data_IF_153853100730
#
_entry.id   IF_153853100730
#
_cell.length_a   1.000
_cell.length_b   1.000
_cell.length_c   1.000
_cell.angle_alpha   90.00
_cell.angle_beta   90.00
_cell.angle_gamma   90.00
#
_symmetry.space_group_name_H-M   'P 1'
#
loop_
_entity.id
_entity.type
_entity.pdbx_description
1 polymer ?
#
# COMPACT_ATOMS: atom_id res chain seq x y z
N UNK A 1 -3.04 -15.03 15.02
CA UNK A 1 -4.33 -14.47 14.25
C UNK A 1 -5.11 -13.10 15.05
N UNK A 2 -4.89 -12.08 14.75
CA UNK A 2 -5.93 -11.18 15.35
C UNK A 2 -7.54 -11.14 14.67
N UNK A 3 -8.59 -11.18 15.32
CA UNK A 3 -9.87 -11.25 14.77
C UNK A 3 -10.73 -9.58 15.58
N UNK A 4 -11.41 -8.93 14.59
CA UNK A 4 -12.72 -8.10 15.31
C UNK A 4 -12.80 -7.89 16.62
N UNK A 5 -12.84 -9.48 17.15
CA UNK A 5 -13.67 -8.92 18.67
C UNK A 5 -12.44 -9.03 19.71
N UNK A 6 -11.29 -9.71 19.41
CA UNK A 6 -9.91 -9.30 20.09
C UNK A 6 -10.01 -7.79 20.77
N UNK A 7 -9.50 -7.20 22.05
CA UNK A 7 -9.14 -6.36 22.96
C UNK A 7 -7.91 -6.22 22.12
N UNK A 8 -8.40 -4.68 21.42
CA UNK A 8 -7.27 -3.56 21.22
C UNK A 8 -5.82 -3.94 22.10
N UNK A 9 -5.98 -3.53 23.37
CA UNK A 9 -4.74 -3.64 24.10
C UNK A 9 -4.33 -4.99 24.14
N UNK A 10 -4.63 -5.92 24.02
CA UNK A 10 -4.17 -7.60 23.72
C UNK A 10 -3.09 -7.12 22.51
N UNK A 11 -3.53 -6.60 21.36
CA UNK A 11 -2.86 -6.44 20.27
C UNK A 11 -0.82 -6.05 20.81
N UNK A 12 -1.27 -4.92 21.49
CA UNK A 12 -0.20 -3.99 21.82
C UNK A 12 0.42 -4.65 22.73
N UNK A 13 0.08 -5.30 23.94
CA UNK A 13 0.53 -6.17 25.06
C UNK A 13 1.33 -7.32 24.40
N UNK A 14 0.93 -7.92 23.45
CA UNK A 14 1.90 -9.16 23.04
C UNK A 14 2.69 -8.42 21.98
N UNK A 15 2.21 -7.66 20.89
CA UNK A 15 3.35 -7.17 20.60
C UNK A 15 3.54 -5.60 19.98
N UNK A 16 4.21 -5.09 21.02
CA UNK A 16 4.19 -3.46 21.26
C UNK A 16 5.03 -2.46 20.03
N UNK A 17 5.26 -3.38 19.32
CA UNK A 17 5.51 -2.63 17.83
C UNK A 17 4.64 -2.30 17.04
N UNK A 18 3.47 -2.50 17.27
CA UNK A 18 2.29 -2.29 16.90
C UNK A 18 1.94 -0.87 17.22
N UNK A 19 2.23 0.07 18.14
CA UNK A 19 2.29 1.06 18.42
C UNK A 19 2.65 1.98 17.27
N UNK A 20 3.61 1.59 16.51
CA UNK A 20 3.77 2.55 15.09
C UNK A 20 2.36 2.24 14.27
N UNK A 21 2.02 1.45 14.23
CA UNK A 21 0.81 1.00 12.84
C UNK A 21 0.15 1.75 13.57
N UNK A 22 -0.51 1.69 14.90
CA UNK A 22 -1.93 2.37 15.63
C UNK A 22 -1.39 3.86 14.83
N UNK A 23 -0.60 4.44 14.85
CA UNK A 23 -0.15 5.56 15.02
C UNK A 23 -0.23 6.55 13.39
N UNK A 24 0.16 5.34 12.49
CA UNK A 24 -0.22 5.16 11.38
C UNK A 24 -1.11 5.37 10.80
N UNK A 25 -2.31 4.85 11.04
CA UNK A 25 -3.77 4.39 11.23
C UNK A 25 -4.46 5.79 11.75
N UNK A 26 -4.03 6.71 12.58
CA UNK A 26 -4.61 7.84 13.27
C UNK A 26 -5.14 7.64 14.41
N UNK A 27 -5.22 6.14 14.80
CA UNK A 27 -5.64 5.63 16.40
C UNK A 27 -4.94 6.15 17.48
N UNK A 28 -5.86 6.94 18.27
CA UNK A 28 -5.11 7.24 19.51
C UNK A 28 -5.35 6.41 20.20
N UNK A 29 -3.98 7.03 21.42
CA UNK A 29 -4.27 5.77 23.14
C UNK A 29 -5.40 6.28 23.34
N UNK A 30 -5.37 5.45 24.53
CA UNK A 30 -6.48 5.85 25.62
C UNK A 30 -7.86 4.69 24.92
N UNK A 31 -7.88 4.03 24.07
CA UNK A 31 -9.26 3.62 24.20
C UNK A 31 -9.92 2.15 25.37
N UNK A 32 -9.13 2.15 26.05
CA UNK A 32 -9.51 0.97 27.18
C UNK A 32 -9.64 -0.19 27.10
N UNK A 33 -10.52 -0.97 27.35
CA UNK A 33 -11.04 -2.36 26.76
C UNK A 33 -11.96 -2.91 25.33
N UNK A 34 -12.10 -1.76 24.51
CA UNK A 34 -12.38 -2.06 23.69
C UNK A 34 -12.46 -2.78 22.61
N UNK A 35 -12.83 -3.21 21.77
CA UNK A 35 -12.40 -4.26 21.00
C UNK A 35 -11.47 -3.65 19.55
N UNK A 36 -11.28 -4.60 18.87
CA UNK A 36 -10.36 -3.97 17.69
C UNK A 36 -11.35 -3.08 16.46
N UNK A 37 -12.60 -3.97 16.84
CA UNK A 37 -13.66 -3.75 15.92
C UNK A 37 -14.56 -2.38 16.29
N UNK A 38 -14.36 -2.07 17.82
CA UNK A 38 -15.10 -0.76 18.20
C UNK A 38 -14.17 0.45 18.14
N UNK A 39 -12.53 0.65 18.32
CA UNK A 39 -11.66 1.24 18.01
C UNK A 39 -11.78 1.62 16.74
N UNK A 40 -11.59 0.39 15.93
CA UNK A 40 -11.52 1.38 14.00
C UNK A 40 -12.78 1.69 13.79
N UNK A 41 -13.89 1.72 14.25
CA UNK A 41 -15.67 2.13 14.12
C UNK A 41 -15.10 3.73 14.70
N UNK A 42 -15.18 3.98 16.18
CA UNK A 42 -14.80 5.22 16.62
C UNK A 42 -14.19 6.09 15.75
N UNK A 43 -12.76 5.75 15.31
CA UNK A 43 -11.36 6.37 14.41
C UNK A 43 -12.03 6.30 13.14
N UNK A 44 -12.79 5.82 12.61
CA UNK A 44 -13.18 5.76 11.18
C UNK A 44 -12.06 4.80 10.84
N UNK A 45 -11.48 4.43 10.76
CA UNK A 45 -10.58 2.81 10.31
C UNK A 45 -11.40 1.76 9.68
N UNK A 46 -10.81 1.16 8.33
CA UNK A 46 -11.45 -0.32 8.33
C UNK A 46 -11.08 -1.35 8.85
N UNK A 47 -11.91 -1.39 9.53
CA UNK A 47 -11.69 -2.85 10.45
C UNK A 47 -10.72 -4.46 9.70
N UNK A 48 -11.01 -4.33 8.66
CA UNK A 48 -10.62 -5.26 8.03
C UNK A 48 -9.38 -5.32 7.43
N UNK A 49 -8.65 -3.82 6.52
CA UNK A 49 -7.93 -3.35 6.50
C UNK A 49 -6.69 -2.98 7.34
N UNK A 50 -7.20 -2.49 8.49
CA UNK A 50 -6.36 -2.61 10.08
C UNK A 50 -5.49 -3.62 10.23
N UNK A 51 -7.03 -5.21 10.06
CA UNK A 51 -6.36 -5.98 10.63
C UNK A 51 -5.60 -7.06 9.71
N UNK A 52 -5.59 -6.69 8.32
CA UNK A 52 -4.90 -7.16 6.99
C UNK A 52 -3.59 -6.76 7.62
N UNK A 53 -3.20 -5.15 7.41
CA UNK A 53 -2.01 -4.69 8.08
C UNK A 53 -1.56 -5.12 9.33
N UNK A 54 -1.82 -5.02 10.22
CA UNK A 54 -1.14 -5.81 11.77
C UNK A 54 -1.16 -7.18 11.31
N UNK A 55 -1.81 -8.17 11.03
CA UNK A 55 -1.79 -9.87 11.06
C UNK A 55 -0.62 -10.24 10.02
N UNK A 56 -0.27 -9.30 8.96
CA UNK A 56 0.78 -9.31 7.67
C UNK A 56 1.80 -9.08 8.48
N UNK A 57 1.84 -7.69 9.11
CA UNK A 57 3.58 -7.37 10.12
C UNK A 57 3.64 -8.42 10.99
N UNK A 58 3.04 -9.12 11.66
CA UNK A 58 3.23 -10.17 12.51
C UNK A 58 4.05 -11.76 11.75
N UNK A 59 2.58 -12.06 11.36
CA UNK A 59 2.88 -13.17 10.40
C UNK A 59 3.63 -13.51 9.00
N UNK A 60 3.61 -12.43 8.44
CA UNK A 60 4.43 -12.61 6.85
C UNK A 60 3.18 -12.32 6.15
N UNK A 61 3.50 -13.23 4.24
CA UNK A 61 2.75 -13.18 3.77
C UNK A 61 1.48 -13.91 3.84
N UNK A 62 1.34 -14.78 4.76
CA UNK A 62 0.46 -16.09 4.67
C UNK A 62 -1.05 -15.61 5.12
N UNK A 63 -1.26 -14.56 5.27
CA UNK A 63 -2.84 -14.07 6.01
C UNK A 63 -3.60 -13.25 5.44
N UNK A 64 -3.45 -12.92 3.80
CA UNK A 64 -4.01 -12.25 2.80
C UNK A 64 -5.34 -12.59 2.44
N UNK A 65 -6.19 -13.13 3.31
CA UNK A 65 -7.63 -14.30 2.18
C UNK A 65 -7.86 -13.53 1.27
N UNK A 66 -8.34 -12.19 1.05
CA UNK A 66 -9.17 -11.28 0.22
C UNK A 66 -8.75 -10.15 -0.25
N UNK A 67 -7.71 -9.42 -1.15
CA UNK A 67 -7.69 -7.88 -1.43
C UNK A 67 -8.65 -7.51 -2.09
N UNK A 68 -9.82 -8.06 -2.14
CA UNK A 68 -10.98 -7.62 -3.02
C UNK A 68 -11.52 -6.43 -1.49
N UNK A 69 -11.48 -6.65 -0.32
CA UNK A 69 -12.02 -6.53 0.73
C UNK A 69 -11.49 -4.94 1.43
N UNK A 70 -9.98 -4.98 0.50
CA UNK A 70 -8.89 -3.79 1.08
C UNK A 70 -9.86 -2.55 0.77
N UNK A 71 -9.96 -1.45 1.79
CA UNK A 71 -10.34 -0.13 1.68
C UNK A 71 -8.79 0.77 1.26
N UNK A 72 -8.79 0.71 0.48
CA UNK A 72 -7.83 1.34 -0.45
C UNK A 72 -7.44 2.91 0.51
N UNK A 73 -8.35 3.73 -0.10
CA UNK A 73 -8.68 5.19 0.51
C UNK A 73 -7.79 4.68 2.06
N UNK A 74 -8.30 3.61 3.30
CA UNK A 74 -7.23 3.50 4.76
C UNK A 74 -6.04 2.76 3.92
N UNK A 75 -5.79 2.26 3.58
CA UNK A 75 -4.21 2.23 3.35
C UNK A 75 -3.39 3.52 2.87
N UNK A 76 -3.81 4.37 1.77
CA UNK A 76 -3.64 5.73 1.86
C UNK A 76 -3.03 6.35 2.70
N UNK A 77 -4.37 6.89 3.61
CA UNK A 77 -3.86 7.13 4.92
C UNK A 77 -2.90 6.79 5.90
N UNK A 78 -3.12 5.49 6.17
CA UNK A 78 -2.11 4.48 6.66
C UNK A 78 -0.23 5.03 6.06
N UNK A 79 0.10 4.91 4.57
CA UNK A 79 0.93 4.77 4.42
C UNK A 79 1.58 6.85 4.23
N UNK A 80 0.68 7.60 3.99
CA UNK A 80 0.65 8.97 4.18
C UNK A 80 0.81 9.20 5.77
N UNK A 81 0.49 9.19 6.80
CA UNK A 81 0.78 9.02 8.44
C UNK A 81 2.18 8.57 8.46
N UNK A 82 2.44 7.11 8.15
CA UNK A 82 3.71 6.85 8.30
C UNK A 82 4.68 7.75 7.56
N UNK A 83 4.79 8.25 6.53
CA UNK A 83 5.47 9.08 5.88
C UNK A 83 5.76 10.27 6.69
N UNK A 84 4.59 10.76 7.27
CA UNK A 84 4.83 11.86 8.40
C UNK A 84 5.72 11.89 9.30
N UNK A 85 5.51 10.56 9.91
CA UNK A 85 6.39 10.26 11.08
C UNK A 85 7.69 10.05 10.68
N UNK A 86 8.06 9.19 9.60
CA UNK A 86 9.50 9.52 8.96
C UNK A 86 10.18 10.58 9.41
N UNK A 87 9.10 11.21 8.12
CA UNK A 87 10.11 12.35 7.71
C UNK A 87 10.25 13.51 8.72
N UNK A 88 9.21 14.02 9.81
CA UNK A 88 8.96 15.07 10.35
C UNK A 88 9.38 14.99 11.82
N UNK A 89 9.47 13.43 12.42
CA UNK A 89 9.48 13.18 13.66
C UNK A 89 11.25 12.30 13.70
N UNK A 90 11.09 11.16 13.16
CA UNK A 90 11.78 9.85 13.69
C UNK A 90 13.30 10.18 13.05
N UNK A 91 13.38 10.49 11.52
CA UNK A 91 14.36 11.03 11.00
C UNK A 91 14.95 11.84 11.69
N UNK A 92 14.64 13.34 11.80
CA UNK A 92 15.61 13.94 12.53
C UNK A 92 15.53 13.69 13.98
N UNK A 93 14.58 13.47 14.59
CA UNK A 93 15.10 12.43 16.14
C UNK A 93 16.52 11.67 16.46
N UNK A 94 16.54 11.15 15.77
CA UNK A 94 17.50 9.68 15.64
C UNK A 94 18.95 10.70 15.38
N UNK A 95 18.83 11.81 14.21
CA UNK A 95 19.97 12.44 13.43
C UNK A 95 20.66 13.41 15.05
N UNK A 96 19.09 14.13 15.70
CA UNK A 96 19.19 15.02 16.88
C UNK A 96 20.39 13.78 18.67
N UNK A 97 19.88 12.49 17.83
CA UNK A 97 20.61 11.57 19.10
C UNK A 97 21.84 11.21 18.62
N UNK A 98 22.47 11.01 17.52
CA UNK A 98 23.47 10.72 16.63
C UNK A 98 24.34 12.57 17.26
N UNK A 99 24.42 13.64 16.93
CA UNK A 99 24.88 14.62 16.96
C UNK A 99 24.84 14.88 19.26
N UNK A 100 24.20 14.30 19.52
CA UNK A 100 24.04 14.84 21.08
C UNK A 100 24.99 13.76 21.51
N UNK A 101 25.49 12.17 20.72
CA UNK A 101 26.37 11.08 21.52
C UNK A 101 27.43 11.28 21.34
N UNK A 102 28.08 12.30 20.10
CA UNK A 102 29.18 12.05 18.81
C UNK A 102 30.19 13.76 19.09
N UNK A 103 31.45 13.03 19.58
CA UNK A 103 31.97 14.41 19.93
C UNK A 103 32.29 15.19 18.42
N UNK A 104 32.06 16.75 18.03
CA UNK A 104 31.47 16.98 16.69
C UNK A 104 32.96 17.56 16.50
N UNK A 105 34.12 17.09 16.98
CA UNK A 105 35.55 17.62 16.82
C UNK A 105 36.33 16.23 15.95
N UNK A 106 35.42 14.82 16.39
CA UNK A 106 35.68 13.81 15.75
C UNK A 106 35.17 13.72 14.42
N UNK A 107 36.66 13.61 13.80
CA UNK A 107 36.51 12.93 11.83
C UNK A 107 35.84 11.75 11.83
N UNK A 108 35.66 10.67 12.80
CA UNK A 108 34.66 9.80 12.62
C UNK A 108 32.89 10.20 12.81
N UNK A 109 32.99 10.49 13.92
CA UNK A 109 31.79 11.68 14.20
C UNK A 109 30.77 12.01 12.96
N UNK A 110 31.89 13.08 12.22
CA UNK A 110 31.85 14.14 10.93
C UNK A 110 31.35 12.61 9.85
N UNK A 111 32.13 11.73 9.77
CA UNK A 111 31.73 10.42 8.72
C UNK A 111 30.60 10.32 9.26
N UNK A 112 30.29 9.36 10.46
CA UNK A 112 28.92 8.96 10.77
C UNK A 112 27.62 9.77 10.05
N UNK A 113 28.05 11.08 10.81
CA UNK A 113 26.62 11.97 10.54
C UNK A 113 26.66 12.55 8.87
N UNK A 114 27.49 12.44 8.39
CA UNK A 114 27.11 12.41 6.66
C UNK A 114 26.83 11.27 6.22
N UNK A 115 26.64 10.23 6.59
CA UNK A 115 26.18 8.78 6.27
C UNK A 115 24.71 8.62 6.64
N UNK A 116 24.51 9.24 7.74
CA UNK A 116 23.30 9.16 8.18
C UNK A 116 22.15 10.46 7.02
N UNK A 117 22.80 11.29 6.87
CA UNK A 117 22.46 13.00 6.30
C UNK A 117 22.14 12.17 4.76
N UNK A 118 22.81 11.52 4.16
CA UNK A 118 22.68 10.89 3.02
C UNK A 118 21.88 9.58 3.27
N UNK A 119 21.69 9.11 4.13
CA UNK A 119 20.28 7.80 4.14
C UNK A 119 18.40 8.55 4.46
N UNK A 120 18.86 9.26 5.40
CA UNK A 120 18.20 10.24 5.69
C UNK A 120 17.31 11.04 4.32
N UNK A 121 18.06 11.02 3.35
CA UNK A 121 17.34 12.70 2.37
C UNK A 121 17.41 11.36 1.32
N UNK A 122 18.19 9.88 1.14
CA UNK A 122 17.71 9.04 0.35
C UNK A 122 16.08 8.36 0.48
N UNK A 123 15.65 8.04 2.23
CA UNK A 123 14.32 7.94 2.71
C UNK A 123 13.54 9.14 2.17
N UNK A 124 13.97 10.22 2.44
CA UNK A 124 13.23 11.49 2.10
C UNK A 124 12.36 11.46 0.51
N UNK A 125 13.85 10.99 0.03
CA UNK A 125 13.49 11.79 -1.72
C UNK A 125 12.33 10.05 -2.28
N UNK A 126 12.74 9.06 -1.90
CA UNK A 126 11.84 7.76 -2.22
C UNK A 126 10.42 8.51 -1.79
N UNK A 127 9.94 8.65 -0.28
CA UNK A 127 8.72 8.44 0.25
C UNK A 127 7.77 10.05 -0.23
N UNK A 128 9.00 11.32 -1.14
CA UNK A 128 8.16 12.35 -1.70
C UNK A 128 7.94 11.96 -2.75
N UNK A 129 8.97 11.24 -3.75
CA UNK A 129 8.18 10.43 -4.77
C UNK A 129 7.00 9.70 -4.96
N UNK A 130 6.75 8.60 -3.89
CA UNK A 130 4.97 8.59 -3.58
C UNK A 130 4.51 9.44 -3.46
N UNK A 131 4.52 10.09 -2.40
CA UNK A 131 3.40 11.76 -1.98
C UNK A 131 2.88 12.43 -3.48
N UNK A 132 4.34 12.39 -4.64
CA UNK A 132 3.81 13.46 -5.78
C UNK A 132 3.43 12.39 -7.08
N UNK A 133 3.55 11.07 -7.44
CA UNK A 133 3.12 10.84 -8.03
C UNK A 133 2.58 9.53 -8.10
N UNK A 134 2.40 8.39 -6.98
CA UNK A 134 2.52 7.10 -6.83
C UNK A 134 0.59 7.38 -6.29
N UNK A 135 0.58 8.49 -4.96
CA UNK A 135 -0.91 8.17 -4.42
C UNK A 135 -2.08 9.33 -4.86
N UNK A 136 -1.42 10.39 -5.92
CA UNK A 136 -2.41 11.44 -6.42
C UNK A 136 -2.75 10.45 -7.35
N UNK A 137 -1.80 9.11 -8.29
CA UNK A 137 -2.37 8.46 -9.18
C UNK A 137 -3.52 7.58 -9.05
N UNK A 138 -3.19 6.84 -7.75
CA UNK A 138 -3.92 6.09 -6.69
C UNK A 138 -5.42 7.06 -6.61
N UNK A 139 -5.77 8.07 -6.25
CA UNK A 139 -6.74 8.90 -6.29
C UNK A 139 -7.43 9.56 -7.22
N UNK A 140 -6.62 9.34 -8.24
CA UNK A 140 -7.52 9.74 -9.56
C UNK A 140 -8.09 8.41 -9.77
N UNK A 141 -7.74 7.41 -9.83
CA UNK A 141 -8.51 5.81 -10.10
C UNK A 141 -9.58 5.45 -9.02
N UNK A 142 -9.63 5.95 -7.32
CA UNK A 142 -10.41 5.84 -6.71
C UNK A 142 -11.71 7.05 -7.29
N UNK A 143 -11.48 8.08 -7.93
CA UNK A 143 -12.48 9.03 -8.51
C UNK A 143 -13.49 8.45 -9.72
N UNK A 144 -12.49 7.52 -10.31
CA UNK A 144 -12.57 6.63 -11.74
C UNK A 144 -12.23 7.61 -13.00
N UNK A 145 -11.57 8.28 -12.74
CA UNK A 145 -10.65 9.23 -13.44
C UNK A 145 -9.56 8.35 -14.18
N UNK A 146 -9.49 8.03 -15.86
CA UNK A 146 -8.46 6.86 -16.37
C UNK A 146 -7.18 8.00 -16.00
N UNK A 147 -6.37 7.59 -15.64
CA UNK A 147 -5.16 8.23 -15.03
C UNK A 147 -3.91 7.60 -16.00
N UNK A 148 -3.61 8.35 -17.30
CA UNK A 148 -2.48 8.36 -18.40
C UNK A 148 -1.96 7.36 -18.38
N UNK A 149 -0.37 7.12 -18.58
CA UNK A 149 0.01 5.92 -19.02
C UNK A 149 1.08 5.52 -17.99
N UNK A 150 0.73 5.90 -16.47
CA UNK A 150 1.24 5.40 -15.56
C UNK A 150 0.68 4.23 -15.07
N UNK A 151 1.17 2.91 -14.61
CA UNK A 151 0.72 2.14 -13.92
C UNK A 151 1.30 1.23 -12.70
N UNK A 152 0.68 0.91 -11.64
CA UNK A 152 1.24 0.74 -10.86
C UNK A 152 2.36 -0.70 -10.41
N UNK A 153 2.45 -1.08 -11.63
CA UNK A 153 3.41 -2.53 -11.97
C UNK A 153 5.21 -1.63 -12.27
N UNK A 154 4.91 -0.49 -12.52
CA UNK A 154 6.43 0.66 -12.84
C UNK A 154 6.73 0.82 -11.48
N UNK A 155 6.32 1.07 -10.61
CA UNK A 155 6.52 2.01 -8.93
C UNK A 155 7.07 0.09 -8.73
N UNK A 156 6.65 -0.39 -8.55
CA UNK A 156 7.00 -2.18 -7.72
C UNK A 156 8.47 -2.67 -8.05
N UNK A 157 9.02 -1.74 -9.14
CA UNK A 157 10.41 -2.00 -9.06
C UNK A 157 11.76 -1.56 -8.64
N UNK A 158 11.17 -0.33 -7.49
CA UNK A 158 12.43 0.75 -7.04
C UNK A 158 12.80 0.50 -5.54
N UNK A 159 11.94 -0.29 -4.77
CA UNK A 159 11.99 -0.75 -3.76
C UNK A 159 13.46 -1.09 -2.98
N UNK A 160 14.62 -1.53 -3.31
CA UNK A 160 15.70 -2.47 -3.28
C UNK A 160 16.78 -1.85 -2.67
N UNK A 161 17.04 -0.49 -2.62
CA UNK A 161 18.57 0.01 -2.80
C UNK A 161 19.27 0.81 -0.96
N UNK A 162 18.36 1.13 0.18
CA UNK A 162 18.44 1.75 1.03
C UNK A 162 19.38 1.14 2.18
N UNK A 163 19.15 0.10 2.48
CA UNK A 163 19.86 -0.60 3.47
C UNK A 163 21.06 -1.04 3.62
N UNK A 164 21.83 -0.62 2.22
CA UNK A 164 23.58 -0.39 2.70
C UNK A 164 24.31 0.43 3.20
N UNK A 165 23.91 1.77 2.83
CA UNK A 165 24.26 2.83 3.55
C UNK A 165 24.05 2.79 5.24
N UNK A 166 22.88 2.55 5.58
CA UNK A 166 22.35 2.53 7.01
C UNK A 166 23.50 0.84 7.64
N UNK A 167 23.60 0.08 6.56
CA UNK A 167 24.18 -1.04 7.45
C UNK A 167 25.99 -0.44 7.73
N UNK A 168 26.48 0.18 7.18
CA UNK A 168 27.90 0.81 6.70
C UNK A 168 27.54 1.60 8.22
N UNK A 169 26.72 2.49 8.24
CA UNK A 169 27.02 3.40 9.33
C UNK A 169 26.96 2.81 10.61
N UNK A 170 25.80 2.07 10.82
CA UNK A 170 25.79 1.00 12.26
C UNK A 170 27.73 0.43 12.65
N UNK A 171 27.76 -1.03 10.98
CA UNK A 171 29.35 -1.12 11.54
C UNK A 171 30.03 -0.45 11.98
N UNK A 172 30.34 1.21 11.50
CA UNK A 172 31.25 2.13 11.52
C UNK A 172 31.26 2.45 13.34
N UNK A 173 29.96 2.93 13.73
CA UNK A 173 29.63 2.90 15.08
C UNK A 173 30.45 1.80 16.26
N UNK A 174 29.48 0.63 15.75
CA UNK A 174 29.67 -0.99 16.56
C UNK A 174 31.31 -0.71 16.68
N UNK A 175 32.29 -0.93 15.25
CA UNK A 175 33.82 -1.40 15.49
C UNK A 175 34.67 -0.09 15.85
N UNK A 176 34.74 0.85 15.42
CA UNK A 176 35.94 1.86 15.48
C UNK A 176 35.30 3.29 15.74
N UNK A 177 34.08 3.13 16.79
CA UNK A 177 34.08 4.74 17.73
C UNK A 177 34.17 4.14 19.32
N UNK A 178 36.00 4.82 19.55
CA UNK A 178 35.89 4.92 20.65
C UNK A 178 34.93 5.23 21.77
N UNK A 179 34.40 4.56 22.97
CA UNK A 179 33.76 4.53 23.88
C UNK A 179 34.54 5.07 25.39
N UNK A 180 34.26 6.51 25.64
CA UNK A 180 34.67 6.70 26.96
C UNK A 180 33.72 6.35 28.53
N UNK A 181 32.74 5.46 28.12
CA UNK A 181 32.10 4.71 29.20
C UNK A 181 30.66 5.64 29.03
N UNK A 182 30.74 7.16 29.03
CA UNK A 182 30.05 7.98 29.47
C UNK A 182 28.65 8.04 28.04
N UNK A 183 29.65 8.27 27.24
CA UNK A 183 28.31 8.15 26.02
C UNK A 183 28.41 6.63 25.09
N UNK A 184 28.27 5.83 25.65
CA UNK A 184 28.29 4.45 25.15
C UNK A 184 26.80 4.34 25.52
N UNK A 185 26.19 4.58 26.79
CA UNK A 185 24.78 4.40 26.95
C UNK A 185 23.97 5.36 25.97
N UNK A 186 24.18 6.56 25.60
CA UNK A 186 23.20 7.44 24.63
C UNK A 186 23.53 6.50 23.07
N UNK A 187 25.01 6.27 22.65
CA UNK A 187 25.41 5.45 21.33
C UNK A 187 24.30 3.91 20.91
N UNK A 188 24.47 3.45 22.54
CA UNK A 188 23.81 2.29 21.92
C UNK A 188 22.06 2.37 22.55
N UNK A 189 21.52 3.57 23.03
CA UNK A 189 20.41 3.92 22.94
C UNK A 189 19.92 4.25 21.44
N UNK A 190 20.78 5.38 20.94
CA UNK A 190 21.02 5.75 19.12
C UNK A 190 20.62 4.53 18.38
N UNK A 191 21.74 3.74 18.34
CA UNK A 191 21.79 2.47 17.84
C UNK A 191 20.92 1.54 17.74
N UNK A 192 19.80 1.05 18.88
CA UNK A 192 18.96 0.61 19.13
C UNK A 192 17.41 1.23 18.19
N UNK A 193 17.63 2.82 18.55
CA UNK A 193 16.49 3.43 17.21
C UNK A 193 16.88 3.56 15.85
N UNK A 194 18.00 2.94 15.85
CA UNK A 194 18.07 3.05 14.06
C UNK A 194 17.90 1.40 13.85
N UNK A 195 18.42 0.67 14.51
CA UNK A 195 17.59 -0.58 14.23
C UNK A 195 16.52 -0.93 14.05
N UNK A 196 15.84 -0.52 14.75
CA UNK A 196 13.94 -0.06 14.92
C UNK A 196 13.15 0.58 13.84
N UNK A 197 13.95 1.74 13.55
CA UNK A 197 13.65 2.20 12.50
C UNK A 197 14.18 1.34 10.62
N UNK A 198 15.29 1.08 10.94
CA UNK A 198 15.16 -0.18 9.55
C UNK A 198 14.47 -0.89 9.42
N UNK A 199 13.95 -1.51 10.66
CA UNK A 199 12.87 -2.65 10.40
C UNK A 199 11.55 -2.53 10.23
N UNK A 200 10.77 -0.71 10.32
CA UNK A 200 10.05 -0.18 10.74
C UNK A 200 9.90 -0.11 9.07
N UNK A 201 10.78 0.76 8.34
CA UNK A 201 11.11 0.83 6.93
C UNK A 201 11.05 -0.48 5.98
N UNK A 202 11.71 -1.37 6.79
CA UNK A 202 11.88 -2.55 5.82
C UNK A 202 9.81 -3.40 6.09
N UNK A 203 9.10 -2.94 7.22
CA UNK A 203 7.86 -3.69 6.90
C UNK A 203 6.87 -2.68 6.18
N UNK A 204 7.29 -1.26 6.28
CA UNK A 204 6.59 -0.17 6.05
C UNK A 204 6.35 -0.83 3.63
N UNK A 205 7.70 -1.16 3.52
CA UNK A 205 7.94 -1.49 2.02
C UNK A 205 7.51 -2.58 2.37
N UNK A 206 7.50 -3.71 3.15
CA UNK A 206 6.49 -5.07 2.25
C UNK A 206 4.98 -4.60 2.41
N UNK A 207 4.60 -3.98 3.47
CA UNK A 207 3.40 -3.44 3.35
C UNK A 207 3.05 -2.85 1.84
N UNK A 208 3.47 -1.80 1.22
CA UNK A 208 3.80 -1.75 0.00
C UNK A 208 3.66 -2.78 -0.80
N UNK A 209 4.56 -3.55 -0.73
CA UNK A 209 4.66 -4.67 -2.08
C UNK A 209 3.48 -5.55 -1.83
N UNK A 210 3.06 -5.81 -1.02
CA UNK A 210 2.31 -7.34 -0.31
C UNK A 210 0.81 -7.08 -0.44
N UNK A 211 0.44 -5.56 0.36
CA UNK A 211 -0.65 -5.13 0.35
C UNK A 211 -1.15 -4.19 -0.22
N UNK A 212 -0.19 -3.24 -0.61
CA UNK A 212 -0.80 -1.68 -1.15
C UNK A 212 -1.14 -2.12 -2.90
N UNK A 213 0.04 -2.26 -3.64
CA UNK A 213 0.19 -2.47 -4.93
C UNK A 213 -0.46 -3.57 -5.32
N UNK A 214 -0.50 -5.00 -4.84
CA UNK A 214 -1.97 -5.52 -4.61
C UNK A 214 -3.28 -5.26 -5.43
N UNK A 215 -3.72 -4.32 -4.16
CA UNK A 215 -5.21 -3.39 -3.68
C UNK A 215 -5.07 -2.25 -5.04
N UNK A 216 -4.39 -1.95 -5.30
CA UNK A 216 -4.13 -0.55 -6.60
C UNK A 216 -4.27 -1.54 -7.74
N UNK A 217 -3.32 -2.48 -8.34
CA UNK A 217 -3.89 -3.23 -9.63
C UNK A 217 -4.79 -3.90 -9.33
N UNK A 218 -5.96 -4.18 -8.42
CA UNK A 218 -7.33 -4.86 -8.85
C UNK A 218 -7.96 -3.39 -8.92
N UNK A 219 -7.67 -2.15 -8.54
CA UNK A 219 -8.43 -0.87 -8.41
C UNK A 219 -8.25 -0.27 -10.30
N UNK A 220 -7.03 -0.81 -10.71
CA UNK A 220 -6.69 -0.40 -11.79
C UNK A 220 -7.69 -1.02 -12.72
N UNK A 221 -7.54 -2.40 -12.56
CA UNK A 221 -8.15 -3.89 -13.51
C UNK A 221 -10.03 -3.76 -13.80
N UNK A 222 -10.36 -3.13 -12.66
CA UNK A 222 -11.69 -2.58 -12.40
C UNK A 222 -11.56 -1.49 -13.28
N UNK A 223 -10.92 -0.38 -13.49
CA UNK A 223 -11.12 0.95 -14.05
C UNK A 223 -11.13 0.67 -15.78
N UNK A 224 -10.26 -0.19 -15.93
CA UNK A 224 -10.10 -0.42 -17.23
C UNK A 224 -10.94 -1.14 -17.81
N UNK A 225 -12.19 -2.30 -16.88
CA UNK A 225 -12.96 -2.93 -17.63
C UNK A 225 -14.72 -1.64 -17.38
N UNK A 226 -14.24 -0.97 -16.29
CA UNK A 226 -15.55 0.37 -16.69
C UNK A 226 -15.52 0.70 -17.94
N UNK A 227 -13.98 1.14 -17.96
CA UNK A 227 -14.03 2.50 -19.27
C UNK A 227 -14.28 1.27 -20.80
N UNK A 228 -13.94 0.12 -20.91
CA UNK A 228 -14.12 -0.59 -22.03
C UNK A 228 -16.07 -0.81 -22.29
N UNK A 229 -16.58 -0.75 -21.12
CA UNK A 229 -18.14 -1.05 -21.14
C UNK A 229 -18.67 0.29 -21.02
N UNK A 230 -17.95 1.10 -21.04
CA UNK A 230 -18.96 2.73 -21.45
C UNK A 230 -18.40 2.58 -22.78
N UNK A 231 -17.22 2.73 -23.37
CA UNK A 231 -17.50 2.85 -24.51
C UNK A 231 -18.06 1.37 -25.78
N UNK A 232 -18.35 0.50 -24.90
CA UNK A 232 -18.95 -0.16 -25.53
C UNK A 232 -20.47 0.37 -25.92
N UNK A 233 -20.76 0.67 -24.60
CA UNK A 233 -22.26 1.11 -24.56
C UNK A 233 -22.20 2.14 -25.59
N UNK A 234 -21.61 3.19 -25.55
CA UNK A 234 -21.51 4.17 -26.09
C UNK A 234 -21.44 3.81 -27.68
N UNK A 235 -21.01 3.32 -28.03
CA UNK A 235 -20.80 2.70 -29.69
C UNK A 235 -22.03 1.69 -29.87
N UNK A 236 -22.54 1.15 -28.82
CA UNK A 236 -24.29 0.38 -29.44
C UNK A 236 -24.82 1.53 -29.64
N UNK A 237 -25.08 2.32 -28.42
CA UNK A 237 -26.14 3.82 -28.59
C UNK A 237 -25.60 4.51 -29.84
N UNK A 238 -24.86 4.50 -30.31
CA UNK A 238 -23.99 5.51 -31.50
C UNK A 238 -25.00 4.75 -32.89
N UNK A 239 -24.58 3.26 -32.56
CA UNK A 239 -25.00 2.62 -33.95
C UNK A 239 -26.69 1.80 -34.07
N UNK A 240 -27.55 2.96 -33.08
CA UNK A 240 -28.97 2.94 -33.38
C UNK A 240 -29.32 3.61 -34.27
N UNK A 241 -28.91 4.47 -34.79
CA UNK A 241 -28.97 5.08 -35.88
C UNK A 241 -28.37 4.84 -37.75
N UNK A 242 -28.43 3.30 -37.58
CA UNK A 242 -27.78 2.73 -38.76
C UNK A 242 -29.03 1.73 -39.13
N UNK A 243 -28.69 1.01 -39.96
CA UNK A 243 -29.67 0.19 -41.04
C UNK A 243 -29.97 -1.48 -40.42
N UNK A 244 -29.55 -1.65 -38.77
CA UNK A 244 -29.69 -2.92 -38.41
C UNK A 244 -29.16 -3.03 -37.29
N UNK A 245 -29.99 -2.35 -36.41
CA UNK A 245 -29.97 -2.31 -34.23
C UNK A 245 -29.79 -3.55 -34.17
N UNK A 246 -28.61 -3.30 -33.11
CA UNK A 246 -28.68 -4.74 -32.23
C UNK A 246 -29.64 -5.27 -31.32
N UNK A 247 -30.00 -6.26 -31.39
CA UNK A 247 -31.35 -6.94 -30.33
C UNK A 247 -30.86 -6.44 -28.86
N UNK A 248 -31.69 -6.65 -27.87
CA UNK A 248 -31.40 -6.17 -26.69
C UNK A 248 -30.52 -8.03 -26.22
N UNK A 249 -30.49 -9.28 -26.54
CA UNK A 249 -29.99 -10.20 -26.45
C UNK A 249 -28.75 -10.02 -26.99
N UNK A 250 -28.53 -9.74 -28.18
CA UNK A 250 -27.25 -9.18 -28.63
C UNK A 250 -26.53 -7.99 -27.72
N UNK A 251 -26.88 -7.66 -27.22
CA UNK A 251 -26.57 -6.18 -26.15
C UNK A 251 -25.80 -6.76 -25.25
N UNK A 252 -26.79 -7.95 -24.03
CA UNK A 252 -26.50 -8.85 -23.35
C UNK A 252 -25.20 -9.54 -23.69
N UNK A 253 -25.32 -10.36 -24.56
CA UNK A 253 -23.92 -10.85 -25.01
C UNK A 253 -22.93 -10.09 -25.30
N UNK A 254 -22.87 -8.97 -25.99
CA UNK A 254 -21.54 -8.12 -26.13
C UNK A 254 -21.09 -7.74 -24.35
N UNK A 255 -22.16 -7.32 -23.68
CA UNK A 255 -21.82 -6.92 -22.04
C UNK A 255 -20.86 -8.35 -21.36
N UNK A 256 -21.59 -9.32 -21.98
CA UNK A 256 -20.92 -10.36 -21.39
C UNK A 256 -19.70 -10.78 -21.99
N UNK A 257 -19.40 -10.73 -23.25
CA UNK A 257 -17.97 -10.34 -23.78
C UNK A 257 -16.91 -9.78 -23.24
N UNK A 258 -17.59 -8.59 -22.71
CA UNK A 258 -16.48 -7.70 -22.33
C UNK A 258 -15.90 -8.10 -20.81
N UNK A 259 -16.58 -8.67 -20.40
CA UNK A 259 -16.95 -8.80 -19.40
C UNK A 259 -15.35 -10.33 -18.71
N UNK A 260 -15.10 -10.81 -20.33
CA UNK A 260 -14.01 -11.64 -20.34
C UNK A 260 -14.39 -13.16 -20.07
N UNK A 261 -16.07 -13.64 -20.41
CA UNK A 261 -16.83 -14.89 -20.37
C UNK A 261 -16.91 -15.33 -21.54
N UNK A 262 -16.75 -16.87 -21.18
CA UNK A 262 -16.19 -17.40 -22.38
C UNK A 262 -17.99 -17.89 -22.61
N UNK A 263 -18.20 -18.80 -23.95
CA UNK A 263 -19.36 -18.97 -24.25
C UNK A 263 -20.63 -19.84 -23.63
N UNK A 264 -19.59 -20.56 -22.96
CA UNK A 264 -20.36 -21.67 -21.48
C UNK A 264 -20.67 -20.78 -20.85
N UNK A 265 -20.14 -19.75 -19.81
CA UNK A 265 -20.24 -19.17 -18.81
C UNK A 265 -21.39 -18.08 -19.31
N UNK A 266 -20.92 -17.32 -20.13
CA UNK A 266 -22.57 -16.54 -21.30
C UNK A 266 -23.60 -17.35 -21.30
N UNK A 267 -23.49 -18.59 -21.53
CA UNK A 267 -24.80 -19.59 -21.69
C UNK A 267 -25.49 -19.58 -20.05
N UNK A 268 -24.74 -19.71 -19.41
CA UNK A 268 -25.32 -20.04 -18.22
C UNK A 268 -25.68 -19.04 -17.24
N UNK A 269 -25.16 -17.46 -17.56
CA UNK A 269 -25.31 -16.13 -16.89
C UNK A 269 -26.40 -16.00 -17.70
N UNK A 270 -26.87 -15.35 -19.31
CA UNK A 270 -27.95 -15.13 -19.89
C UNK A 270 -29.13 -16.82 -20.01
N UNK A 271 -28.78 -17.52 -19.21
CA UNK A 271 -29.48 -18.69 -19.21
C UNK A 271 -30.47 -19.43 -20.64
N UNK A 272 -29.44 -19.12 -22.10
CA UNK A 272 -29.56 -19.81 -22.96
C UNK A 272 -28.76 -21.00 -23.36
N UNK A 273 -28.90 -21.38 -24.32
CA UNK A 273 -28.23 -22.24 -25.20
C UNK A 273 -26.48 -22.20 -25.56
N UNK A 274 -25.67 -22.68 -25.45
CA UNK A 274 -24.24 -22.08 -26.14
C UNK A 274 -24.20 -22.11 -27.52
N UNK A 275 -24.81 -23.06 -28.18
CA UNK A 275 -25.07 -22.41 -29.27
C UNK A 275 -26.21 -21.11 -29.82
N UNK A 276 -26.57 -20.83 -28.98
CA UNK A 276 -27.38 -19.86 -29.10
C UNK A 276 -26.30 -18.68 -28.64
N UNK A 277 -25.88 -19.17 -27.74
CA UNK A 277 -24.15 -17.42 -27.63
C UNK A 277 -23.42 -17.13 -29.08
N UNK A 278 -23.33 -18.79 -29.73
CA UNK A 278 -22.51 -18.37 -31.32
C UNK A 278 -23.39 -18.07 -31.79
N UNK A 279 -24.29 -17.86 -32.23
CA UNK A 279 -25.73 -17.14 -33.30
C UNK A 279 -25.53 -15.96 -32.92
N UNK A 280 -25.63 -15.42 -31.75
CA UNK A 280 -25.73 -14.06 -31.14
C UNK A 280 -24.48 -13.67 -31.83
N UNK A 281 -23.04 -13.86 -31.26
CA UNK A 281 -21.97 -13.39 -31.90
C UNK A 281 -21.72 -13.23 -32.92
N UNK A 282 -22.38 -14.22 -33.78
CA UNK A 282 -22.75 -14.56 -35.56
C UNK A 282 -23.04 -12.81 -36.11
N UNK A 283 -24.15 -13.31 -35.61
CA UNK A 283 -24.73 -11.54 -35.73
C UNK A 283 -24.63 -10.62 -35.68
N UNK A 284 -23.73 -10.44 -34.35
CA UNK A 284 -22.93 -9.20 -33.78
C UNK A 284 -22.23 -8.65 -34.72
N UNK A 285 -21.11 -9.63 -35.08
CA UNK A 285 -19.96 -9.83 -36.14
C UNK A 285 -20.69 -9.11 -37.30
N UNK A 286 -22.01 -9.55 -37.82
CA UNK A 286 -22.24 -9.20 -39.05
C UNK A 286 -22.64 -7.57 -38.86
N UNK A 287 -23.47 -7.40 -37.92
CA UNK A 287 -23.99 -5.73 -37.71
C UNK A 287 -22.92 -4.86 -37.33
N UNK A 288 -21.69 -5.39 -36.48
CA UNK A 288 -20.79 -3.81 -36.38
C UNK A 288 -20.03 -4.31 -37.42
#
# INVERSE_FOLDING_TARGET
>A
MYEPDDKMISLIRDNYNLLQSLGSFGISLGFGDKTVKQVCEEQKVDTYTFLAVVNFTINGNSYLEDVSKLSVPTLLQYLRASHAYYIEFQLPFIRRELMDALDENDSLAKLIMKLYDEYARSVTTHMKYEERNVYPYVEALLEGKVAGSFEIDMYSKHHSQESTKLRELKSIIIKYLPSDGLHNNQLSATLYDIYNNEEWLALHAQVEDHIFIPAVRRLEQKSKQSDVTAKISNMISKNQEGTEALGEREKDVIVALVQGMTNKEIADHLCIAVNTVITHRRNIARKL
#
